data_IF_914121661528
#
_entry.id   IF_914121661528
#
_cell.length_a   1.000
_cell.length_b   1.000
_cell.length_c   1.000
_cell.angle_alpha   90.00
_cell.angle_beta   90.00
_cell.angle_gamma   90.00
#
_symmetry.space_group_name_H-M   'P 1'
#
loop_
_entity.id
_entity.type
_entity.pdbx_description
1 polymer ?
#
# COMPACT_ATOMS: atom_id res chain seq x y z
N UNK A 1 75.58 4.23 41.56
CA UNK A 1 74.36 4.62 40.60
C UNK A 1 74.15 3.83 39.81
N UNK A 2 72.80 3.18 39.93
CA UNK A 2 71.94 2.38 39.42
C UNK A 2 72.27 2.33 38.23
N UNK A 3 72.47 1.23 37.41
CA UNK A 3 72.11 0.86 35.99
C UNK A 3 70.95 0.80 35.38
N UNK A 4 70.70 1.02 33.89
CA UNK A 4 69.74 1.33 33.88
C UNK A 4 69.05 0.40 33.57
N UNK A 5 67.65 0.24 33.55
CA UNK A 5 67.16 -1.15 33.67
C UNK A 5 66.72 -1.87 32.09
N UNK A 6 67.55 -1.06 31.35
CA UNK A 6 67.45 -1.25 29.64
C UNK A 6 68.61 -1.76 29.04
N UNK A 7 69.91 -1.72 29.69
CA UNK A 7 71.41 -1.33 29.43
C UNK A 7 71.78 -2.54 28.87
N UNK A 8 71.77 -3.17 27.67
CA UNK A 8 72.01 -4.43 26.94
C UNK A 8 73.36 -4.05 26.09
N UNK A 9 74.41 -4.31 26.78
CA UNK A 9 75.72 -4.16 25.99
C UNK A 9 75.68 -4.60 25.02
N UNK A 10 75.43 -5.72 24.88
CA UNK A 10 75.78 -6.37 23.79
C UNK A 10 74.81 -6.84 22.49
N UNK A 11 73.63 -5.78 22.76
CA UNK A 11 72.73 -5.33 21.64
C UNK A 11 72.09 -6.57 21.34
N UNK A 12 72.50 -7.97 22.53
CA UNK A 12 71.42 -9.36 22.33
C UNK A 12 70.51 -9.38 21.64
N UNK A 13 69.56 -8.86 22.31
CA UNK A 13 68.01 -8.14 22.43
C UNK A 13 67.62 -7.43 20.95
N UNK A 14 68.27 -6.25 20.83
CA UNK A 14 68.42 -6.00 19.07
C UNK A 14 68.89 -7.08 18.00
N UNK A 15 69.49 -7.41 18.31
CA UNK A 15 69.92 -8.58 16.94
C UNK A 15 68.52 -9.90 17.13
N UNK A 16 68.07 -10.11 18.31
CA UNK A 16 67.50 -11.00 18.11
C UNK A 16 65.82 -10.04 17.39
N UNK A 17 65.24 -9.53 18.13
CA UNK A 17 64.57 -8.62 17.27
C UNK A 17 64.70 -8.44 15.83
N UNK A 18 65.96 -7.91 15.53
CA UNK A 18 66.17 -7.73 14.06
C UNK A 18 65.99 -8.42 13.33
N UNK A 19 66.61 -10.34 13.65
CA UNK A 19 66.48 -11.29 13.04
C UNK A 19 65.22 -11.90 12.77
N UNK A 20 64.43 -11.73 13.89
CA UNK A 20 62.76 -11.90 13.83
C UNK A 20 62.18 -10.79 12.73
N UNK A 21 62.51 -9.25 12.73
CA UNK A 21 61.83 -8.79 11.36
C UNK A 21 62.73 -8.82 10.07
N UNK A 22 63.54 -9.75 9.84
CA UNK A 22 64.08 -10.13 9.16
C UNK A 22 63.65 -11.79 8.61
N UNK A 23 63.64 -12.46 9.43
CA UNK A 23 62.49 -13.23 9.23
C UNK A 23 60.58 -13.54 8.89
N UNK A 24 60.15 -12.32 9.03
CA UNK A 24 59.02 -11.83 9.10
C UNK A 24 58.84 -11.50 7.83
N UNK A 25 60.01 -10.54 7.61
CA UNK A 25 59.67 -10.18 6.20
C UNK A 25 60.20 -10.55 5.09
N UNK A 26 60.75 -11.57 5.21
CA UNK A 26 61.16 -12.81 4.41
C UNK A 26 59.82 -13.83 3.92
N UNK A 27 59.26 -14.23 5.42
CA UNK A 27 58.03 -14.96 5.07
C UNK A 27 56.76 -14.25 4.85
N UNK A 28 56.67 -12.91 4.66
CA UNK A 28 55.35 -11.87 3.93
C UNK A 28 56.50 -12.02 1.94
N UNK A 29 57.61 -12.29 1.81
CA UNK A 29 57.99 -11.55 0.77
C UNK A 29 57.31 -13.19 0.11
N UNK A 30 57.98 -14.15 0.48
CA UNK A 30 57.55 -15.72 -0.02
C UNK A 30 55.98 -15.92 0.18
N UNK A 31 55.41 -15.60 1.16
CA UNK A 31 53.88 -15.57 0.79
C UNK A 31 53.71 -14.53 -0.29
N UNK A 32 53.76 -13.56 -0.78
CA UNK A 32 53.38 -12.77 -2.10
C UNK A 32 53.89 -13.50 -3.07
N UNK A 33 55.03 -13.80 -3.28
CA UNK A 33 55.77 -14.40 -4.42
C UNK A 33 54.40 -16.04 -4.79
N UNK A 34 54.50 -16.40 -3.71
CA UNK A 34 53.28 -17.60 -3.89
C UNK A 34 52.49 -17.29 -4.30
N UNK A 35 51.59 -16.16 -3.81
CA UNK A 35 50.29 -15.92 -4.16
C UNK A 35 50.20 -15.55 -5.63
N UNK A 36 51.04 -14.47 -5.76
CA UNK A 36 51.30 -14.60 -7.54
C UNK A 36 51.94 -15.40 -8.58
N UNK A 37 52.67 -16.02 -7.88
CA UNK A 37 52.79 -17.66 -8.42
C UNK A 37 51.35 -18.24 -8.89
N UNK A 38 50.64 -18.57 -7.93
CA UNK A 38 49.12 -18.90 -7.40
C UNK A 38 48.61 -18.63 -8.50
N UNK A 39 48.38 -17.02 -8.38
CA UNK A 39 46.99 -16.22 -9.48
C UNK A 39 47.81 -15.89 -10.82
N UNK A 40 48.97 -16.37 -11.54
CA UNK A 40 49.40 -16.16 -12.40
C UNK A 40 49.61 -17.49 -12.94
N UNK A 41 49.57 -18.88 -12.30
CA UNK A 41 49.33 -20.43 -12.50
C UNK A 41 48.13 -20.93 -12.59
N UNK A 42 46.72 -19.96 -12.06
CA UNK A 42 45.92 -20.35 -11.98
C UNK A 42 45.39 -20.84 -13.43
N UNK A 43 45.51 -21.89 -13.92
CA UNK A 43 44.47 -22.47 -14.91
C UNK A 43 43.29 -22.04 -14.66
N UNK A 44 42.62 -21.08 -15.86
CA UNK A 44 40.91 -20.62 -15.87
C UNK A 44 40.34 -22.20 -15.17
N UNK A 45 39.97 -21.89 -14.53
CA UNK A 45 38.70 -23.02 -13.84
C UNK A 45 38.08 -23.58 -15.17
N UNK A 46 38.74 -24.73 -15.21
CA UNK A 46 37.76 -25.29 -16.39
C UNK A 46 36.44 -24.93 -16.19
N UNK A 47 35.83 -24.14 -17.22
CA UNK A 47 34.59 -24.28 -17.52
C UNK A 47 33.82 -25.00 -17.07
N UNK A 48 33.03 -24.65 -15.65
CA UNK A 48 31.90 -25.47 -14.89
C UNK A 48 30.90 -25.07 -16.42
N UNK A 49 30.71 -26.35 -16.71
CA UNK A 49 29.64 -26.73 -18.13
C UNK A 49 28.48 -26.60 -17.20
N UNK A 50 28.69 -25.70 -16.78
CA UNK A 50 27.04 -25.14 -16.45
C UNK A 50 26.45 -25.62 -17.54
N UNK A 51 25.07 -26.32 -17.94
CA UNK A 51 24.37 -26.40 -19.04
C UNK A 51 23.97 -25.28 -19.25
N UNK A 52 23.95 -24.55 -20.84
CA UNK A 52 24.01 -23.13 -21.11
C UNK A 52 22.95 -22.72 -20.13
N UNK A 53 22.76 -21.66 -19.26
CA UNK A 53 21.83 -21.07 -18.78
C UNK A 53 21.40 -19.59 -19.60
N UNK A 54 22.42 -19.43 -20.63
CA UNK A 54 21.97 -18.31 -21.55
C UNK A 54 20.46 -18.62 -21.94
N UNK A 55 19.80 -19.66 -22.27
CA UNK A 55 18.57 -19.96 -23.20
C UNK A 55 17.18 -19.72 -21.90
N UNK A 56 17.40 -20.16 -20.29
CA UNK A 56 16.55 -19.65 -19.89
C UNK A 56 16.36 -17.94 -19.85
N UNK A 57 17.40 -17.31 -19.39
CA UNK A 57 17.52 -15.87 -19.46
C UNK A 57 16.55 -15.11 -20.23
N UNK A 58 16.96 -15.79 -22.06
CA UNK A 58 16.74 -15.16 -22.86
C UNK A 58 15.11 -15.44 -23.33
N UNK A 59 15.03 -16.40 -22.89
CA UNK A 59 13.33 -17.56 -22.71
C UNK A 59 12.70 -16.62 -22.10
N UNK A 60 13.11 -15.48 -20.73
CA UNK A 60 12.55 -15.39 -20.03
C UNK A 60 12.16 -13.68 -20.22
N UNK A 61 13.37 -13.48 -20.93
CA UNK A 61 13.23 -11.70 -21.52
C UNK A 61 12.53 -11.82 -23.14
N UNK A 62 12.80 -12.94 -23.63
CA UNK A 62 11.44 -12.92 -24.79
C UNK A 62 10.00 -12.48 -24.10
N UNK A 63 9.88 -13.59 -23.40
CA UNK A 63 8.59 -13.88 -22.57
C UNK A 63 7.76 -12.49 -21.54
N UNK A 64 9.15 -11.79 -21.37
CA UNK A 64 8.95 -10.59 -20.77
C UNK A 64 8.61 -9.40 -21.95
N UNK A 65 9.25 -9.31 -23.03
CA UNK A 65 8.89 -8.30 -24.49
C UNK A 65 7.81 -9.28 -24.40
N UNK A 66 7.35 -10.13 -24.99
CA UNK A 66 5.51 -10.83 -25.47
C UNK A 66 4.95 -10.48 -24.49
N UNK A 67 5.06 -10.60 -23.22
CA UNK A 67 4.08 -9.79 -22.48
C UNK A 67 3.70 -8.45 -22.45
N UNK A 68 5.05 -7.83 -22.49
CA UNK A 68 5.10 -5.99 -22.60
C UNK A 68 4.54 -5.90 -23.87
N UNK A 69 4.78 -6.27 -25.30
CA UNK A 69 3.64 -6.39 -26.49
C UNK A 69 2.46 -6.68 -25.93
N UNK A 70 1.69 -7.37 -25.51
CA UNK A 70 0.55 -8.02 -25.00
C UNK A 70 -0.21 -7.07 -23.97
N UNK A 71 0.95 -6.72 -23.07
CA UNK A 71 0.14 -5.52 -21.99
C UNK A 71 0.32 -4.25 -23.09
N UNK A 72 1.20 -3.98 -23.64
CA UNK A 72 0.75 -2.47 -24.53
C UNK A 72 -0.46 -2.62 -25.81
N UNK A 73 -0.62 -3.90 -26.29
CA UNK A 73 -2.17 -3.91 -27.13
C UNK A 73 -3.08 -4.02 -25.91
N UNK A 74 -3.05 -4.54 -25.01
CA UNK A 74 -4.35 -4.34 -24.17
C UNK A 74 -4.76 -2.94 -23.76
N UNK A 75 -3.43 -2.35 -23.55
CA UNK A 75 -3.19 -0.85 -23.17
C UNK A 75 -4.25 -0.37 -24.56
N UNK A 76 -3.45 -0.26 -25.63
CA UNK A 76 -3.81 0.46 -26.89
C UNK A 76 -5.38 -0.19 -27.25
N UNK A 77 -5.98 -1.37 -26.44
CA UNK A 77 -7.28 -1.54 -26.75
C UNK A 77 -8.22 -1.04 -26.14
N UNK A 78 -7.38 -0.81 -24.71
CA UNK A 78 -8.26 0.09 -23.29
C UNK A 78 -7.92 1.99 -23.97
N UNK A 79 -6.58 2.21 -24.35
CA UNK A 79 -6.93 3.97 -25.17
C UNK A 79 -7.85 3.75 -26.31
N UNK A 80 -8.32 2.90 -26.67
CA UNK A 80 -9.07 3.20 -27.75
C UNK A 80 -10.55 3.49 -27.08
N UNK A 81 -10.88 2.66 -25.72
CA UNK A 81 -12.06 2.52 -25.54
C UNK A 81 -12.39 3.73 -24.48
N UNK A 82 -11.11 4.30 -23.92
CA UNK A 82 -10.73 5.74 -23.23
C UNK A 82 -10.97 6.73 -24.37
N UNK A 83 -10.30 6.63 -25.84
CA UNK A 83 -10.17 7.82 -26.67
C UNK A 83 -11.76 7.91 -27.27
N UNK A 84 -12.48 6.71 -27.38
CA UNK A 84 -14.18 7.15 -27.46
C UNK A 84 -14.57 7.63 -26.09
N UNK A 85 -14.13 7.40 -25.53
CA UNK A 85 -14.65 8.40 -23.79
C UNK A 85 -14.62 9.92 -23.27
N UNK A 86 -13.55 10.48 -24.69
CA UNK A 86 -12.79 12.01 -24.50
C UNK A 86 -13.34 12.69 -25.47
N UNK A 87 -14.44 12.61 -25.21
CA UNK A 87 -15.71 13.97 -24.48
C UNK A 87 -15.65 14.10 -23.24
N UNK A 88 -16.12 14.62 -22.71
CA UNK A 88 -15.96 15.35 -21.11
C UNK A 88 -16.71 14.03 -20.23
N UNK A 89 -16.61 12.56 -20.35
CA UNK A 89 -17.36 11.41 -19.88
C UNK A 89 -16.78 11.50 -18.39
N UNK A 90 -17.68 12.15 -18.06
CA UNK A 90 -17.85 11.39 -16.67
C UNK A 90 -18.02 9.85 -16.13
N UNK A 91 -16.48 9.49 -15.61
CA UNK A 91 -16.41 8.05 -15.19
C UNK A 91 -17.93 7.54 -14.49
N UNK A 92 -18.81 6.46 -14.80
CA UNK A 92 -19.83 5.93 -14.21
C UNK A 92 -19.27 5.42 -13.59
N UNK A 93 -19.52 5.24 -12.03
CA UNK A 93 -19.68 4.19 -11.16
C UNK A 93 -20.74 3.81 -11.41
N UNK A 94 -20.15 1.96 -10.70
CA UNK A 94 -20.35 0.74 -11.44
C UNK A 94 -21.23 0.75 -12.66
N UNK A 95 -20.57 0.59 -13.53
CA UNK A 95 -20.81 0.89 -15.26
C UNK A 95 -20.30 -0.87 -15.39
N UNK A 96 -21.11 -1.34 -16.85
CA UNK A 96 -20.77 -2.86 -16.61
C UNK A 96 -19.60 -3.31 -17.18
N UNK A 97 -18.40 -2.61 -17.36
CA UNK A 97 -17.12 -2.84 -17.55
C UNK A 97 -16.38 -2.82 -15.93
N UNK A 98 -17.13 -2.61 -14.92
CA UNK A 98 -16.55 -1.86 -13.78
C UNK A 98 -15.28 -1.27 -13.76
N UNK A 99 -15.41 -0.18 -12.77
CA UNK A 99 -14.13 0.91 -13.11
C UNK A 99 -13.05 0.72 -11.22
N UNK A 100 -11.77 0.60 -11.53
CA UNK A 100 -10.86 0.12 -10.75
C UNK A 100 -10.75 1.57 -10.36
N UNK A 101 -10.39 2.16 -9.16
CA UNK A 101 -10.06 2.79 -8.05
C UNK A 101 -8.71 2.33 -7.46
N UNK A 102 -7.52 3.07 -7.14
CA UNK A 102 -6.40 2.94 -6.34
C UNK A 102 -6.56 4.02 -5.33
N UNK A 103 -5.76 3.57 -4.40
CA UNK A 103 -4.89 4.63 -3.24
C UNK A 103 -3.61 4.70 -3.57
N UNK A 104 -2.85 5.92 -3.97
CA UNK A 104 -1.64 6.30 -3.92
C UNK A 104 -1.24 6.77 -2.33
N UNK A 105 -0.54 6.37 -1.89
CA UNK A 105 0.44 7.31 -1.02
C UNK A 105 1.80 7.39 -1.05
N UNK A 106 2.53 8.77 -0.84
CA UNK A 106 3.44 9.00 -1.21
C UNK A 106 5.18 8.73 -0.43
N UNK A 107 4.34 8.34 1.19
CA UNK A 107 5.39 7.53 2.24
C UNK A 107 5.76 6.36 1.82
N UNK A 108 5.40 5.58 0.79
CA UNK A 108 6.04 4.23 0.45
C UNK A 108 6.51 4.22 -0.84
N UNK A 109 7.54 3.89 -1.10
CA UNK A 109 8.06 3.92 -2.53
C UNK A 109 7.45 2.85 -3.62
N UNK A 110 7.01 1.91 -2.91
CA UNK A 110 6.53 0.75 -3.34
C UNK A 110 5.42 1.03 -3.91
N UNK A 111 4.52 2.33 -3.73
CA UNK A 111 3.64 2.67 -4.29
C UNK A 111 3.12 3.12 -5.41
N UNK A 112 4.48 4.45 -5.62
CA UNK A 112 4.64 4.54 -7.02
C UNK A 112 5.70 3.62 -8.01
N UNK A 113 5.99 2.75 -7.88
CA UNK A 113 6.64 1.51 -8.53
C UNK A 113 5.30 0.58 -9.14
N UNK A 114 4.11 0.48 -7.68
CA UNK A 114 3.13 -0.16 -8.46
C UNK A 114 2.43 0.48 -9.02
N UNK A 115 1.90 2.21 -8.92
CA UNK A 115 0.93 3.05 -10.28
C UNK A 115 1.68 2.92 -11.38
N UNK A 116 3.28 2.81 -11.33
CA UNK A 116 4.06 2.68 -12.69
C UNK A 116 3.72 1.41 -13.46
N UNK A 117 3.58 0.17 -13.20
CA UNK A 117 3.32 -0.80 -13.55
C UNK A 117 2.12 -1.13 -13.94
N UNK A 118 1.02 -0.89 -13.59
CA UNK A 118 -0.18 -0.97 -13.34
C UNK A 118 -1.50 0.59 -13.92
N UNK A 119 -0.64 1.41 -14.20
CA UNK A 119 -0.90 2.89 -14.35
C UNK A 119 -2.42 2.62 -15.66
N UNK A 120 -2.23 1.27 -16.71
CA UNK A 120 -3.03 1.45 -18.03
C UNK A 120 -4.48 0.63 -17.28
N UNK A 121 -4.40 -0.17 -15.54
CA UNK A 121 -5.76 -0.62 -15.21
C UNK A 121 -6.04 -0.25 -14.20
N UNK A 122 -5.87 1.04 -14.30
CA UNK A 122 -6.18 2.29 -13.04
C UNK A 122 -7.36 3.01 -13.49
N UNK A 123 -8.79 3.60 -13.57
CA UNK A 123 -9.54 3.94 -13.79
C UNK A 123 -9.31 5.75 -13.49
N UNK A 124 -9.23 5.24 -11.91
CA UNK A 124 -9.64 6.53 -11.11
C UNK A 124 -8.37 6.58 -9.88
N UNK A 125 -7.77 7.77 -9.35
CA UNK A 125 -6.47 7.77 -8.41
C UNK A 125 -6.91 8.53 -7.44
N UNK A 126 -6.75 8.08 -6.24
CA UNK A 126 -6.89 9.30 -5.06
C UNK A 126 -5.26 8.86 -4.54
N UNK A 127 -4.70 10.31 -4.70
CA UNK A 127 -3.31 10.45 -3.90
C UNK A 127 -3.73 10.73 -2.66
N UNK A 128 -2.99 10.26 -1.85
CA UNK A 128 -3.01 10.68 -0.25
C UNK A 128 -2.03 11.71 -0.41
N UNK A 129 -2.17 13.23 -0.50
CA UNK A 129 -1.53 14.83 -0.78
C UNK A 129 -1.50 15.26 0.60
N UNK A 130 -3.02 15.54 1.03
CA UNK A 130 -3.31 16.81 1.18
C UNK A 130 -3.50 16.43 3.05
N UNK A 131 -3.58 17.18 3.80
CA UNK A 131 -3.99 17.42 5.31
C UNK A 131 -4.76 18.57 5.74
N UNK A 132 -5.68 18.60 6.77
CA UNK A 132 -6.55 19.70 7.31
C UNK A 132 -6.40 19.05 8.67
N UNK A 133 -5.71 19.65 9.46
CA UNK A 133 -4.97 19.08 10.89
C UNK A 133 -5.17 20.33 11.63
N UNK A 134 -5.00 21.08 11.42
CA UNK A 134 -5.05 22.83 11.68
C UNK A 134 -6.74 23.62 12.57
N UNK A 135 -7.01 24.02 13.30
CA UNK A 135 -8.31 24.06 14.01
C UNK A 135 -8.47 25.46 12.99
N UNK A 136 -8.15 26.03 12.25
CA UNK A 136 -8.39 27.47 11.09
C UNK A 136 -8.44 26.51 9.96
N UNK A 137 -8.19 25.37 9.55
CA UNK A 137 -8.68 24.83 8.27
C UNK A 137 -7.63 24.87 7.15
N UNK A 138 -6.33 25.29 7.56
CA UNK A 138 -5.27 25.50 6.58
C UNK A 138 -5.12 24.01 5.96
N UNK A 139 -5.36 24.02 4.63
CA UNK A 139 -4.26 23.13 3.76
C UNK A 139 -3.46 23.25 3.40
N UNK A 140 -2.49 21.69 4.16
CA UNK A 140 -1.02 20.89 4.06
C UNK A 140 -0.85 19.93 3.77
N UNK A 141 0.32 19.96 2.95
CA UNK A 141 1.42 18.38 2.61
C UNK A 141 2.26 18.11 4.04
N UNK A 142 2.43 17.33 3.33
CA UNK A 142 3.80 16.90 4.39
C UNK A 142 4.92 16.23 3.85
N UNK A 143 5.99 17.05 3.92
CA UNK A 143 7.38 16.72 3.40
C UNK A 143 7.66 15.02 3.91
N UNK A 144 7.83 14.09 2.83
CA UNK A 144 8.39 12.87 3.64
C UNK A 144 9.66 12.61 4.48
N UNK A 145 10.45 12.97 3.49
CA UNK A 145 11.76 12.99 4.53
C UNK A 145 12.14 13.70 5.91
N UNK A 146 10.94 15.07 5.71
CA UNK A 146 11.60 15.71 7.27
C UNK A 146 10.55 15.17 8.30
N UNK A 147 9.04 14.71 7.63
CA UNK A 147 7.68 14.97 9.06
C UNK A 147 7.49 15.85 9.02
N UNK A 148 7.28 16.66 8.35
CA UNK A 148 6.96 18.04 8.94
C UNK A 148 5.76 18.80 7.66
N UNK A 149 4.72 19.23 8.14
CA UNK A 149 3.96 19.91 7.57
C UNK A 149 3.82 21.24 7.22
N UNK A 150 3.53 21.78 5.52
CA UNK A 150 3.90 22.91 5.01
C UNK A 150 2.91 23.66 4.55
N UNK A 151 2.41 24.75 4.53
CA UNK A 151 1.11 24.87 3.83
C UNK A 151 1.19 25.17 2.43
N UNK A 152 -0.11 24.77 1.61
CA UNK A 152 -0.49 24.62 0.11
C UNK A 152 -0.44 25.75 -0.62
N UNK A 153 0.69 26.17 -0.92
CA UNK A 153 0.86 27.36 -1.45
C UNK A 153 0.61 27.01 -2.91
N UNK A 154 -0.15 27.48 -3.92
CA UNK A 154 -0.72 27.01 -4.76
C UNK A 154 0.74 27.77 -6.43
N UNK A 155 1.26 28.34 -6.05
CA UNK A 155 2.31 28.96 -6.52
C UNK A 155 3.38 28.43 -6.49
N UNK A 156 3.93 28.00 -4.93
CA UNK A 156 4.87 27.69 -4.61
C UNK A 156 5.58 26.14 -5.29
N UNK A 157 6.36 25.83 -5.86
CA UNK A 157 7.21 24.37 -6.38
C UNK A 157 8.11 23.99 -5.06
N UNK A 158 8.36 24.50 -3.78
CA UNK A 158 9.05 24.25 -2.85
C UNK A 158 8.38 23.06 -2.07
N UNK A 159 7.18 23.25 -2.04
CA UNK A 159 6.28 22.10 -0.96
C UNK A 159 5.21 21.80 -1.98
N UNK A 160 5.40 21.38 -3.13
CA UNK A 160 4.60 20.62 -3.99
C UNK A 160 4.35 19.02 -3.80
N UNK A 161 3.12 18.64 -3.23
CA UNK A 161 2.58 17.44 -3.85
C UNK A 161 3.34 16.61 -4.59
N UNK A 162 3.20 15.40 -4.32
CA UNK A 162 4.40 14.48 -4.81
C UNK A 162 4.51 14.82 -6.58
N UNK A 163 6.08 15.44 -6.68
CA UNK A 163 6.02 15.69 -7.93
C UNK A 163 6.38 14.92 -9.26
N UNK A 164 6.29 13.24 -8.76
CA UNK A 164 6.47 12.46 -9.79
C UNK A 164 5.63 11.87 -10.49
N UNK A 165 4.23 11.83 -9.56
CA UNK A 165 3.05 11.20 -10.12
C UNK A 165 2.20 12.36 -11.43
N UNK A 166 2.01 13.50 -11.08
CA UNK A 166 1.32 13.86 -12.32
C UNK A 166 2.48 14.17 -13.31
N UNK A 167 3.17 14.60 -13.83
CA UNK A 167 4.27 14.10 -14.87
C UNK A 167 4.21 13.17 -15.76
N UNK A 168 4.75 11.91 -14.71
CA UNK A 168 4.28 10.78 -15.19
C UNK A 168 2.61 10.28 -15.69
N UNK A 169 1.61 10.14 -15.14
CA UNK A 169 0.62 9.97 -15.55
C UNK A 169 0.51 10.80 -17.19
N UNK A 170 0.62 12.37 -17.43
CA UNK A 170 1.23 13.17 -18.03
C UNK A 170 1.57 12.45 -19.46
N UNK A 171 2.62 11.81 -19.28
CA UNK A 171 3.88 10.90 -20.21
C UNK A 171 3.11 10.11 -20.62
N UNK A 172 2.33 9.18 -20.09
CA UNK A 172 1.93 7.83 -19.97
C UNK A 172 0.71 8.04 -21.05
N UNK A 173 -0.06 9.28 -20.75
CA UNK A 173 -1.50 9.39 -21.77
C UNK A 173 -2.78 8.68 -21.56
N UNK A 174 -3.06 8.20 -19.81
CA UNK A 174 -3.47 7.06 -19.62
C UNK A 174 -5.01 7.56 -19.48
N UNK A 175 -5.66 8.78 -19.51
CA UNK A 175 -7.38 9.25 -18.90
C UNK A 175 -7.49 8.80 -17.63
N UNK A 176 -6.60 8.32 -17.02
CA UNK A 176 -6.99 8.00 -15.69
C UNK A 176 -7.40 9.54 -14.81
N UNK A 177 -8.77 9.39 -13.99
CA UNK A 177 -9.31 10.47 -13.56
C UNK A 177 -8.33 10.33 -12.07
N UNK A 178 -8.01 11.56 -11.58
CA UNK A 178 -7.10 11.68 -10.63
C UNK A 178 -7.97 12.70 -9.65
N UNK A 179 -8.24 12.82 -8.20
CA UNK A 179 -8.58 13.43 -7.11
C UNK A 179 -8.53 13.27 -6.02
N UNK A 180 -7.03 14.75 -6.16
CA UNK A 180 -6.63 14.51 -4.85
C UNK A 180 -6.90 14.28 -3.17
N UNK A 181 -6.59 13.42 -2.09
CA UNK A 181 -6.93 12.93 -1.01
C UNK A 181 -6.85 14.18 0.12
N UNK A 182 -7.73 14.65 0.79
CA UNK A 182 -7.66 15.53 1.95
C UNK A 182 -7.73 14.34 3.36
N UNK A 183 -6.88 14.54 4.20
CA UNK A 183 -7.24 13.61 5.62
C UNK A 183 -7.20 14.51 6.70
N UNK A 184 -7.17 13.91 7.67
CA UNK A 184 -7.19 14.84 9.02
C UNK A 184 -6.04 13.83 9.68
N UNK A 185 -5.01 13.36 9.22
CA UNK A 185 -3.91 12.21 10.02
C UNK A 185 -2.66 13.32 9.87
N UNK A 186 -2.27 13.85 10.83
CA UNK A 186 -0.87 14.37 11.35
C UNK A 186 0.18 13.78 11.64
N UNK A 187 0.36 12.98 10.92
CA UNK A 187 1.23 11.79 11.19
C UNK A 187 1.65 10.94 12.16
N UNK A 188 0.66 10.87 12.98
CA UNK A 188 0.71 10.31 14.37
C UNK A 188 -0.71 9.70 14.46
N UNK A 189 -1.57 10.89 14.84
CA UNK A 189 -3.16 10.37 14.96
C UNK A 189 -3.84 10.90 14.02
N UNK A 190 -5.43 10.62 14.10
CA UNK A 190 -6.43 11.15 13.49
C UNK A 190 -6.84 12.43 14.61
N UNK A 191 -6.63 13.70 14.00
CA UNK A 191 -7.17 15.11 14.45
C UNK A 191 -8.33 14.89 14.80
N UNK A 192 -8.92 15.64 16.16
CA UNK A 192 -10.22 16.18 16.26
C UNK A 192 -10.07 17.77 15.54
N UNK A 193 -10.90 17.83 14.41
CA UNK A 193 -11.09 18.73 13.67
C UNK A 193 -12.13 19.36 13.62
N UNK A 194 -12.85 19.43 14.38
CA UNK A 194 -14.10 19.88 15.23
C UNK A 194 -13.86 21.61 14.94
N UNK A 195 -13.09 22.17 15.42
CA UNK A 195 -13.31 23.45 15.30
C UNK A 195 -13.10 23.94 14.09
N UNK A 196 -12.00 23.65 13.46
CA UNK A 196 -12.41 23.95 11.46
C UNK A 196 -13.67 23.46 10.92
N UNK A 197 -14.06 22.75 10.98
CA UNK A 197 -15.71 21.60 10.65
C UNK A 197 -16.77 23.36 11.51
N UNK A 198 -16.49 24.00 12.80
CA UNK A 198 -17.33 24.25 13.13
C UNK A 198 -17.77 25.62 12.53
N UNK A 199 -16.71 26.70 12.26
CA UNK A 199 -16.00 27.35 12.04
C UNK A 199 -16.57 28.10 10.98
N UNK A 200 -17.11 28.83 9.98
CA UNK A 200 -17.55 29.01 8.65
C UNK A 200 -16.75 30.19 8.50
N UNK A 201 -16.07 30.80 8.47
CA UNK A 201 -14.79 31.23 7.69
C UNK A 201 -13.80 30.57 7.96
N UNK A 202 -13.41 29.28 8.74
CA UNK A 202 -12.28 28.26 8.53
C UNK A 202 -12.90 27.54 6.95
N UNK A 203 -14.07 27.25 7.30
CA UNK A 203 -14.25 26.15 6.15
C UNK A 203 -14.25 27.15 4.73
N UNK A 204 -14.76 28.21 5.04
CA UNK A 204 -14.44 29.29 3.37
C UNK A 204 -12.73 29.26 2.88
N UNK A 205 -11.78 29.45 4.12
CA UNK A 205 -10.64 29.26 3.80
C UNK A 205 -10.44 28.17 2.92
N UNK A 206 -10.40 27.28 3.97
CA UNK A 206 -10.34 25.77 3.06
C UNK A 206 -10.72 25.74 1.86
N UNK A 207 -11.96 25.90 1.25
CA UNK A 207 -12.53 25.82 0.54
C UNK A 207 -11.69 26.85 -0.78
N UNK A 208 -11.37 28.01 -0.87
CA UNK A 208 -10.51 28.83 -1.48
C UNK A 208 -9.57 28.06 -1.68
N UNK A 209 -8.48 27.59 -0.97
CA UNK A 209 -7.11 26.57 -1.19
C UNK A 209 -7.44 25.42 -1.83
N UNK A 210 -8.50 24.26 -1.63
CA UNK A 210 -8.84 23.55 -2.09
C UNK A 210 -8.94 24.13 -3.57
N UNK A 211 -9.84 25.15 -3.87
CA UNK A 211 -10.26 25.86 -5.33
C UNK A 211 -8.91 26.30 -5.76
N UNK A 212 -8.16 26.87 -5.66
CA UNK A 212 -6.65 27.27 -5.84
C UNK A 212 -6.19 25.97 -6.47
N UNK A 213 -5.71 24.70 -5.32
CA UNK A 213 -5.02 23.86 -5.37
C UNK A 213 -5.27 22.94 -6.66
N UNK A 214 -6.56 22.99 -6.73
CA UNK A 214 -7.34 22.18 -8.19
C UNK A 214 -7.54 22.55 -9.46
N UNK A 215 -6.79 24.24 -9.50
CA UNK A 215 -6.93 24.63 -10.64
C UNK A 215 -5.68 24.63 -10.86
N UNK A 216 -4.11 24.06 -10.19
CA UNK A 216 -2.72 24.06 -10.82
C UNK A 216 -2.68 22.78 -11.40
N UNK A 217 -3.94 21.67 -11.73
CA UNK A 217 -3.58 20.18 -12.88
C UNK A 217 -5.44 20.46 -13.35
N UNK A 218 -4.86 19.14 -14.13
CA UNK A 218 -6.02 18.32 -14.55
C UNK A 218 -7.00 17.21 -13.60
N UNK A 219 -6.98 17.86 -12.24
CA UNK A 219 -7.85 17.34 -11.36
C UNK A 219 -9.32 17.12 -11.74
N UNK A 220 -9.81 16.06 -11.21
CA UNK A 220 -11.07 15.98 -11.62
C UNK A 220 -12.03 15.97 -10.37
N UNK A 221 -11.74 16.24 -9.33
CA UNK A 221 -12.57 16.46 -8.32
C UNK A 221 -11.57 16.56 -7.01
N UNK A 222 -12.10 16.12 -5.73
CA UNK A 222 -11.83 15.67 -4.38
C UNK A 222 -12.08 14.40 -3.65
N UNK A 223 -11.16 13.97 -2.91
CA UNK A 223 -11.83 13.07 -2.48
C UNK A 223 -11.51 14.01 -0.58
N UNK A 224 -12.52 13.14 0.08
CA UNK A 224 -12.13 13.81 1.52
C UNK A 224 -12.27 12.23 1.99
N UNK A 225 -11.30 12.88 3.22
CA UNK A 225 -10.97 11.30 4.16
C UNK A 225 -11.00 11.33 5.59
N UNK A 226 -11.88 12.07 5.63
CA UNK A 226 -11.67 12.85 7.10
C UNK A 226 -12.41 11.33 8.11
N UNK A 227 -11.15 11.12 9.21
CA UNK A 227 -11.83 10.17 10.03
C UNK A 227 -12.04 10.45 11.54
N UNK A 228 -12.39 9.56 12.37
CA UNK A 228 -12.45 9.85 13.73
C UNK A 228 -12.81 11.00 14.18
N UNK A 229 -13.95 11.15 13.26
CA UNK A 229 -14.93 12.67 13.60
C UNK A 229 -15.36 12.52 14.90
N UNK A 230 -15.48 13.58 15.84
CA UNK A 230 -16.40 14.07 17.08
C UNK A 230 -17.96 14.61 16.59
N UNK A 231 -18.32 13.73 17.10
CA UNK A 231 -20.18 13.92 16.80
C UNK A 231 -20.55 15.40 17.11
N UNK A 232 -19.98 16.48 17.31
CA UNK A 232 -20.23 17.81 17.86
C UNK A 232 -19.35 18.58 16.42
N UNK A 233 -18.12 17.84 15.73
CA UNK A 233 -18.14 18.23 14.24
C UNK A 233 -19.07 18.11 12.97
N UNK A 234 -19.76 17.37 13.48
CA UNK A 234 -21.03 16.61 12.18
C UNK A 234 -21.79 17.20 11.66
N UNK A 235 -22.65 18.57 12.42
CA UNK A 235 -23.31 19.59 11.45
C UNK A 235 -21.89 20.09 10.44
N UNK A 236 -20.67 20.77 11.13
CA UNK A 236 -20.05 21.42 10.53
C UNK A 236 -19.31 20.37 9.47
N UNK A 237 -19.10 19.02 9.38
CA UNK A 237 -18.83 18.32 8.37
C UNK A 237 -20.09 18.31 7.49
N UNK A 238 -21.20 18.07 7.50
CA UNK A 238 -22.09 17.83 6.48
C UNK A 238 -21.90 18.97 5.64
N UNK A 239 -21.99 20.61 6.91
CA UNK A 239 -22.12 22.07 5.89
C UNK A 239 -20.88 22.06 5.05
N UNK A 240 -19.49 21.42 5.26
CA UNK A 240 -18.47 21.62 4.27
C UNK A 240 -19.00 20.64 3.23
N UNK A 241 -18.97 19.32 3.27
CA UNK A 241 -19.95 18.98 2.13
C UNK A 241 -20.78 19.22 1.08
N UNK A 242 -21.45 19.91 1.51
CA UNK A 242 -22.52 20.45 0.74
C UNK A 242 -22.09 22.00 0.18
N UNK A 243 -21.32 22.85 0.89
CA UNK A 243 -20.46 24.06 0.53
C UNK A 243 -19.14 23.48 -0.87
N UNK A 244 -18.40 22.79 -0.57
CA UNK A 244 -17.63 22.07 -1.24
C UNK A 244 -18.20 21.42 -2.82
N UNK A 245 -18.97 20.69 -2.71
CA UNK A 245 -20.03 20.17 -3.57
C UNK A 245 -20.70 21.35 -4.49
N UNK A 246 -20.87 22.28 -4.10
CA UNK A 246 -21.49 23.54 -4.69
C UNK A 246 -20.08 23.95 -5.86
N UNK A 247 -19.22 24.16 -5.40
CA UNK A 247 -17.85 25.11 -5.80
C UNK A 247 -17.71 23.79 -6.91
N UNK A 248 -17.02 22.75 -6.53
CA UNK A 248 -16.87 21.74 -7.34
C UNK A 248 -17.67 21.63 -8.60
N UNK A 249 -18.73 21.58 -8.30
CA UNK A 249 -19.94 21.34 -9.33
C UNK A 249 -20.46 22.44 -10.58
N UNK A 250 -19.61 23.27 -10.23
CA UNK A 250 -19.59 24.56 -10.56
C UNK A 250 -18.52 24.96 -11.73
N UNK A 251 -17.62 23.54 -11.29
CA UNK A 251 -15.99 23.88 -12.39
C UNK A 251 -16.66 22.76 -12.84
N UNK A 252 -17.82 21.67 -12.82
CA UNK A 252 -17.23 20.19 -13.83
C UNK A 252 -16.58 19.36 -13.14
N UNK A 253 -16.53 19.85 -11.51
CA UNK A 253 -15.52 18.60 -10.71
C UNK A 253 -16.26 17.86 -9.89
N UNK A 254 -15.86 16.68 -9.78
CA UNK A 254 -16.64 15.61 -8.68
C UNK A 254 -16.29 15.49 -6.94
N UNK A 255 -17.36 15.41 -6.06
CA UNK A 255 -16.34 15.27 -4.87
C UNK A 255 -16.41 13.80 -4.07
N UNK A 256 -15.67 13.00 -4.30
CA UNK A 256 -16.18 12.05 -3.33
C UNK A 256 -15.65 11.92 -1.92
N UNK A 257 -16.03 11.02 -0.91
CA UNK A 257 -15.82 10.63 0.56
C UNK A 257 -15.49 9.35 0.52
N UNK A 258 -14.52 9.58 1.99
CA UNK A 258 -14.35 7.68 2.30
C UNK A 258 -15.02 7.61 3.38
N UNK A 259 -15.66 6.13 4.07
CA UNK A 259 -16.01 6.09 4.80
C UNK A 259 -15.49 4.62 6.47
N UNK A 260 -16.12 4.95 7.11
CA UNK A 260 -15.37 3.85 7.61
C UNK A 260 -16.67 2.60 8.12
N UNK A 261 -16.10 1.20 7.66
CA UNK A 261 -17.31 0.23 8.09
C UNK A 261 -18.15 0.02 9.37
N UNK A 262 -19.42 0.51 9.24
CA UNK A 262 -20.26 0.31 10.81
C UNK A 262 -20.12 1.50 11.62
N UNK A 263 -19.58 2.51 10.78
CA UNK A 263 -19.35 3.70 12.15
C UNK A 263 -20.69 4.34 12.18
N UNK A 264 -21.30 4.59 13.05
CA UNK A 264 -22.59 5.62 13.08
C UNK A 264 -22.75 7.13 13.34
N UNK A 265 -21.41 7.24 13.43
CA UNK A 265 -20.85 8.87 13.54
C UNK A 265 -21.14 9.71 12.39
N UNK A 266 -21.27 8.91 11.18
CA UNK A 266 -21.29 9.54 10.09
C UNK A 266 -23.04 9.80 9.92
N UNK A 267 -23.24 10.95 9.29
CA UNK A 267 -24.24 11.29 9.27
C UNK A 267 -25.25 11.21 7.61
N UNK A 268 -25.10 9.48 7.41
CA UNK A 268 -24.82 9.01 5.77
C UNK A 268 -25.87 9.72 5.36
N UNK A 269 -27.29 9.83 5.51
CA UNK A 269 -28.21 10.71 4.45
C UNK A 269 -27.60 12.00 4.10
N UNK A 270 -27.36 12.62 4.92
CA UNK A 270 -26.91 14.21 4.86
C UNK A 270 -25.66 14.25 4.04
N UNK A 271 -24.56 13.20 4.08
CA UNK A 271 -23.53 13.06 3.41
C UNK A 271 -23.31 12.66 2.17
N UNK A 272 -24.59 11.42 1.86
CA UNK A 272 -24.42 11.13 0.34
C UNK A 272 -25.47 12.06 -0.26
N UNK A 273 -25.75 12.86 -0.04
CA UNK A 273 -26.64 13.93 -0.68
C UNK A 273 -26.34 15.07 -1.01
N UNK A 274 -24.96 15.34 -0.91
CA UNK A 274 -23.66 16.08 -1.37
C UNK A 274 -22.58 15.79 -1.66
N UNK A 275 -22.46 14.42 -2.10
CA UNK A 275 -20.97 13.76 -2.66
C UNK A 275 -21.90 12.86 -4.01
N UNK A 276 -20.35 12.93 -4.85
CA UNK A 276 -20.76 12.58 -6.15
C UNK A 276 -20.36 10.95 -5.96
N UNK A 277 -19.78 10.48 -5.02
CA UNK A 277 -18.95 9.44 -4.78
C UNK A 277 -18.94 9.15 -3.06
N UNK A 278 -19.26 7.71 -2.60
CA UNK A 278 -18.64 7.08 -1.34
C UNK A 278 -17.96 5.83 -1.24
N UNK A 279 -16.72 5.82 -1.34
CA UNK A 279 -15.55 4.64 -0.68
C UNK A 279 -16.08 4.28 0.96
N UNK A 280 -16.67 3.05 0.97
CA UNK A 280 -16.64 1.98 2.01
C UNK A 280 -15.21 1.68 2.22
N UNK A 281 -14.50 2.18 3.12
CA UNK A 281 -13.52 1.77 3.83
C UNK A 281 -13.74 -0.04 4.45
N UNK A 282 -14.07 -1.33 3.54
CA UNK A 282 -14.57 -2.16 3.94
C UNK A 282 -13.23 -3.42 4.45
N UNK A 283 -12.45 -2.69 5.38
CA UNK A 283 -11.47 -3.45 5.75
C UNK A 283 -11.26 -2.83 7.39
N UNK A 284 -10.16 -3.63 8.03
CA UNK A 284 -9.83 -3.29 8.90
C UNK A 284 -11.27 -3.53 10.28
N UNK A 285 -11.46 -5.02 10.71
CA UNK A 285 -12.26 -5.76 11.22
C UNK A 285 -11.51 -6.00 12.06
N UNK A 286 -10.59 -6.71 12.58
CA UNK A 286 -9.53 -6.18 13.41
C UNK A 286 -8.32 -5.40 12.86
N UNK A 287 -7.79 -4.65 13.99
CA UNK A 287 -6.51 -3.67 13.93
C UNK A 287 -6.02 -3.50 15.13
N UNK A 288 -4.34 -2.69 14.92
CA UNK A 288 -4.03 -3.02 16.08
C UNK A 288 -3.59 -2.04 17.21
N UNK A 289 -4.71 -1.17 17.60
CA UNK A 289 -5.19 -0.64 18.30
C UNK A 289 -6.30 -0.34 18.79
N UNK A 290 -7.08 -0.48 20.01
CA UNK A 290 -6.93 -1.61 21.49
C UNK A 290 -7.00 -3.05 20.89
N UNK A 291 -6.91 -3.20 19.69
CA UNK A 291 -7.77 -4.62 18.87
C UNK A 291 -6.70 -5.60 19.82
N UNK A 292 -7.64 -6.91 19.06
CA UNK A 292 -7.27 -8.36 19.14
C UNK A 292 -6.83 -9.02 18.22
N UNK A 293 -5.72 -9.78 17.70
CA UNK A 293 -5.42 -10.23 16.44
C UNK A 293 -6.90 -10.98 15.99
N UNK A 294 -7.10 -10.97 14.89
CA UNK A 294 -7.76 -11.45 13.92
C UNK A 294 -7.83 -10.92 12.26
N UNK A 295 -8.94 -11.71 11.48
CA UNK A 295 -8.69 -11.02 10.07
C UNK A 295 -8.97 -9.64 10.12
N UNK A 296 -8.39 -9.50 8.65
CA UNK A 296 -8.34 -7.83 8.43
C UNK A 296 -9.94 -7.78 7.99
N UNK A 297 -10.54 -8.45 7.25
CA UNK A 297 -12.04 -8.79 6.70
C UNK A 297 -12.30 -10.12 6.23
N UNK A 298 -13.00 -10.09 6.88
CA UNK A 298 -13.43 -11.41 6.99
C UNK A 298 -14.90 -11.29 6.33
N UNK A 299 -15.00 -12.52 5.22
CA UNK A 299 -15.90 -12.85 4.26
C UNK A 299 -17.61 -12.24 4.44
N UNK A 300 -17.83 -12.40 5.39
CA UNK A 300 -19.53 -12.68 5.65
C UNK A 300 -19.00 -10.95 6.38
N UNK A 301 -18.60 -10.71 7.09
CA UNK A 301 -17.66 -8.97 7.96
C UNK A 301 -18.54 -8.10 6.70
N UNK A 302 -17.47 -8.47 5.83
CA UNK A 302 -17.21 -7.69 4.12
C UNK A 302 -18.67 -7.37 3.55
N UNK A 303 -19.13 -8.78 3.58
CA UNK A 303 -20.70 -8.80 2.89
C UNK A 303 -21.73 -7.90 3.62
N UNK A 304 -21.78 -8.18 4.90
CA UNK A 304 -22.76 -7.53 5.55
C UNK A 304 -22.06 -5.90 5.46
N UNK A 305 -21.31 -5.47 5.88
CA UNK A 305 -21.13 -4.10 5.66
C UNK A 305 -21.56 -3.37 4.37
N UNK A 306 -21.45 -4.08 3.29
CA UNK A 306 -21.94 -3.80 1.99
C UNK A 306 -23.52 -3.67 2.04
N UNK A 307 -24.17 -5.09 2.81
CA UNK A 307 -25.47 -4.87 2.61
C UNK A 307 -25.93 -4.04 3.76
N UNK A 308 -24.98 -3.34 4.62
CA UNK A 308 -25.50 -2.10 5.55
C UNK A 308 -25.62 -0.83 5.08
N UNK A 309 -24.35 -0.46 3.86
CA UNK A 309 -24.16 0.49 3.44
C UNK A 309 -25.26 1.06 2.19
N UNK A 310 -25.49 -0.24 1.55
CA UNK A 310 -26.51 -0.06 0.60
C UNK A 310 -27.91 0.70 1.19
N UNK A 311 -28.24 0.14 2.31
CA UNK A 311 -29.98 0.72 2.52
C UNK A 311 -29.76 2.37 2.58
N UNK A 312 -28.46 2.74 2.71
CA UNK A 312 -28.51 4.14 3.03
C UNK A 312 -27.45 4.91 1.41
N UNK A 313 -26.59 4.06 1.52
CA UNK A 313 -25.86 4.64 -0.11
C UNK A 313 -26.58 4.43 -1.42
N UNK A 314 -26.84 4.99 -2.70
CA UNK A 314 -27.18 4.69 -3.89
C UNK A 314 -25.90 3.64 -4.15
N UNK A 315 -26.59 2.93 -5.13
CA UNK A 315 -25.85 1.68 -5.85
C UNK A 315 -24.81 2.55 -6.53
N UNK A 316 -25.33 3.64 -7.44
CA UNK A 316 -24.27 4.41 -8.26
C UNK A 316 -23.70 5.39 -7.80
N UNK A 317 -23.65 5.21 -6.04
CA UNK A 317 -22.22 6.19 -5.65
C UNK A 317 -21.13 5.40 -4.53
N UNK A 318 -22.03 4.38 -4.11
CA UNK A 318 -20.68 3.32 -3.46
C UNK A 318 -19.59 2.59 -4.66
N UNK A 319 -18.30 2.88 -4.06
CA UNK A 319 -17.43 2.39 -4.20
C UNK A 319 -17.40 1.35 -2.92
N UNK A 320 -16.82 0.65 -3.54
CA UNK A 320 -16.41 -0.72 -2.18
C UNK A 320 -14.67 -0.98 -2.39
N UNK A 321 -14.24 -0.80 -1.15
CA UNK A 321 -12.42 -0.51 -1.14
C UNK A 321 -12.33 -1.70 -0.60
N UNK A 322 -11.24 -2.65 -1.04
CA UNK A 322 -10.63 -3.39 -0.68
C UNK A 322 -9.23 -3.24 0.06
N UNK A 323 -9.00 -4.41 1.31
CA UNK A 323 -7.44 -3.73 1.41
C UNK A 323 -6.68 -5.46 0.91
N UNK A 324 -6.00 -5.02 0.49
CA UNK A 324 -4.92 -5.85 0.46
C UNK A 324 -3.25 -5.93 1.08
N UNK A 325 -2.92 -5.88 2.09
CA UNK A 325 -2.63 -6.01 3.15
C UNK A 325 -2.46 -6.76 4.55
N UNK A 326 -2.01 -7.21 5.32
CA UNK A 326 -1.72 -7.89 6.74
C UNK A 326 -1.75 -6.56 7.84
N UNK A 327 -1.57 -7.74 9.20
CA UNK A 327 -0.78 -6.84 10.46
C UNK A 327 -0.66 -8.47 10.98
N UNK A 328 0.90 -8.07 11.32
CA UNK A 328 1.51 -9.09 12.12
C UNK A 328 1.56 -8.61 13.54
N UNK A 329 0.57 -9.55 14.55
CA UNK A 329 0.76 -9.61 15.44
C UNK A 329 1.42 -10.12 16.24
N UNK A 330 2.00 -9.97 17.16
CA UNK A 330 3.02 -9.73 18.19
C UNK A 330 1.78 -10.37 19.82
N UNK A 331 1.94 -11.52 19.91
CA UNK A 331 1.68 -12.18 21.01
C UNK A 331 2.33 -11.84 22.44
N UNK A 332 2.14 -10.97 23.08
CA UNK A 332 2.43 -10.72 24.77
C UNK A 332 3.12 -12.02 25.54
N UNK A 333 4.00 -11.70 26.24
CA UNK A 333 4.53 -13.03 26.78
C UNK A 333 3.78 -12.82 28.28
N UNK A 334 3.39 -14.07 28.92
CA UNK A 334 2.73 -14.08 30.09
C UNK A 334 3.34 -13.77 31.34
N UNK A 335 4.94 -13.83 31.19
CA UNK A 335 5.92 -13.70 32.47
C UNK A 335 6.95 -12.74 32.00
N UNK A 336 7.00 -12.02 31.29
CA UNK A 336 8.00 -11.67 30.86
C UNK A 336 7.54 -10.00 29.92
N UNK A 337 8.61 -8.88 30.74
CA UNK A 337 8.44 -7.72 29.19
C UNK A 337 8.49 -7.88 27.92
N UNK A 338 7.88 -7.44 26.74
CA UNK A 338 8.28 -7.43 25.81
C UNK A 338 9.52 -6.59 25.39
N UNK A 339 10.44 -7.27 24.35
CA UNK A 339 11.38 -6.41 23.75
C UNK A 339 11.28 -5.23 23.35
N UNK A 340 12.31 -4.00 23.55
CA UNK A 340 12.52 -3.16 23.18
C UNK A 340 11.65 -2.66 21.57
N UNK A 341 10.94 -2.36 20.97
CA UNK A 341 10.83 -2.05 19.50
C UNK A 341 9.66 -2.96 18.69
N UNK A 342 9.31 -4.05 19.99
CA UNK A 342 8.59 -5.19 19.28
C UNK A 342 7.27 -5.17 19.56
N UNK A 343 6.25 -4.72 18.73
CA UNK A 343 4.82 -4.08 18.55
C UNK A 343 4.39 -4.74 16.91
N UNK A 344 3.34 -4.81 17.22
CA UNK A 344 1.83 -4.94 16.16
C UNK A 344 2.62 -3.71 14.92
N UNK A 345 2.37 -4.48 13.88
CA UNK A 345 2.71 -3.95 12.62
C UNK A 345 1.77 -4.04 11.60
N UNK A 346 1.81 -3.00 10.76
CA UNK A 346 1.26 -3.28 9.19
C UNK A 346 2.22 -4.46 8.03
N UNK A 347 1.77 -5.10 7.75
CA UNK A 347 2.71 -5.29 6.76
C UNK A 347 1.90 -5.36 5.52
N UNK A 348 3.45 -5.38 4.21
CA UNK A 348 2.65 -5.65 2.96
C UNK A 348 1.85 -7.47 2.85
N UNK A 349 1.67 -7.72 1.86
CA UNK A 349 1.05 -9.12 1.22
C UNK A 349 2.30 -9.87 1.08
N UNK A 350 3.14 -8.96 0.01
CA UNK A 350 4.85 -9.87 -0.25
C UNK A 350 5.37 -10.13 1.21
N UNK A 351 5.28 -9.39 2.65
CA UNK A 351 5.97 -9.33 3.40
C UNK A 351 5.01 -10.44 4.59
N UNK A 352 4.37 -10.72 4.11
CA UNK A 352 3.55 -11.54 5.00
C UNK A 352 3.89 -13.14 4.08
N UNK A 353 3.87 -13.14 3.04
CA UNK A 353 4.77 -14.42 2.22
C UNK A 353 6.08 -14.61 2.84
N UNK A 354 7.01 -13.51 2.96
CA UNK A 354 8.06 -14.04 3.26
C UNK A 354 8.82 -13.97 4.99
N UNK A 355 7.45 -13.72 5.44
CA UNK A 355 7.84 -13.95 7.09
C UNK A 355 7.36 -15.79 7.06
N UNK A 356 6.09 -16.01 6.42
CA UNK A 356 5.97 -17.51 6.10
C UNK A 356 7.49 -18.25 5.52
N UNK A 357 7.63 -18.03 4.64
CA UNK A 357 9.08 -18.60 3.90
C UNK A 357 10.36 -18.68 4.99
N UNK A 358 10.66 -17.01 5.10
CA UNK A 358 11.43 -16.89 6.06
C UNK A 358 11.30 -17.92 7.73
N UNK A 359 10.09 -18.20 8.20
CA UNK A 359 9.81 -18.95 9.31
C UNK A 359 9.89 -20.60 8.98
N UNK A 360 9.86 -20.78 7.71
CA UNK A 360 9.39 -22.29 7.24
C UNK A 360 7.89 -22.74 7.71
N UNK A 361 7.33 -21.44 7.44
CA UNK A 361 5.98 -22.34 8.22
C UNK A 361 4.82 -22.06 7.23
N UNK A 362 3.46 -23.02 6.85
CA UNK A 362 2.63 -22.88 6.33
C UNK A 362 1.82 -21.37 6.13
N UNK A 363 1.35 -21.60 5.08
CA UNK A 363 0.45 -20.20 5.32
C UNK A 363 -1.06 -20.97 5.06
N UNK A 364 -1.98 -20.74 6.11
CA UNK A 364 -3.15 -21.57 6.21
C UNK A 364 -3.95 -20.59 5.39
N UNK A 365 -5.50 -21.00 4.75
CA UNK A 365 -6.41 -20.30 4.90
C UNK A 365 -7.47 -20.34 5.21
N UNK A 366 -7.85 -19.78 6.15
CA UNK A 366 -8.76 -19.82 7.61
C UNK A 366 -10.69 -20.07 7.05
N UNK A 367 -10.85 -21.14 6.88
CA UNK A 367 -12.43 -21.53 6.20
C UNK A 367 -13.46 -20.73 6.86
N UNK A 368 -12.83 -20.10 8.04
CA UNK A 368 -14.62 -19.29 8.74
C UNK A 368 -14.38 -17.74 8.11
N UNK A 369 -13.26 -17.32 8.00
CA UNK A 369 -12.57 -15.45 7.79
C UNK A 369 -12.68 -15.61 6.55
N UNK A 370 -12.23 -16.41 5.39
CA UNK A 370 -11.50 -16.80 3.85
C UNK A 370 -10.65 -15.98 3.95
N UNK A 371 -9.56 -15.45 5.17
CA UNK A 371 -8.63 -14.89 5.12
C UNK A 371 -7.41 -15.71 5.31
N UNK A 372 -6.38 -15.88 4.62
CA UNK A 372 -5.23 -15.96 5.00
C UNK A 372 -4.89 -15.79 5.72
N UNK A 373 -3.72 -16.91 6.86
CA UNK A 373 -3.36 -16.65 8.05
C UNK A 373 -2.02 -17.35 7.82
N UNK A 374 -1.03 -16.91 9.09
CA UNK A 374 0.51 -17.20 9.21
C UNK A 374 0.74 -17.02 10.68
N UNK A 375 1.82 -18.26 11.36
CA UNK A 375 1.57 -18.39 12.62
C UNK A 375 3.14 -18.50 13.12
N UNK A 376 3.96 -17.87 13.07
CA UNK A 376 5.53 -18.34 13.70
C UNK A 376 5.91 -17.63 14.85
N UNK A 377 7.20 -17.95 15.08
CA UNK A 377 8.10 -17.54 15.97
C UNK A 377 9.44 -16.65 15.59
N UNK A 378 9.53 -15.36 16.21
CA UNK A 378 10.49 -14.39 16.01
C UNK A 378 11.56 -15.32 16.97
N UNK A 379 12.82 -14.86 16.59
CA UNK A 379 14.08 -14.76 17.48
C UNK A 379 14.39 -14.50 18.64
N UNK A 380 13.12 -14.07 19.16
CA UNK A 380 12.87 -13.85 20.96
C UNK A 380 11.76 -14.68 21.19
N UNK A 381 11.93 -15.80 20.53
CA UNK A 381 10.73 -17.21 20.89
C UNK A 381 9.39 -16.51 21.46
N UNK A 382 8.57 -15.13 20.73
CA UNK A 382 7.69 -14.28 20.66
C UNK A 382 6.81 -15.11 19.77
N UNK A 383 5.22 -15.38 19.78
CA UNK A 383 4.70 -15.44 18.62
C UNK A 383 3.67 -14.76 18.17
N UNK A 384 4.24 -14.55 16.87
CA UNK A 384 3.19 -13.72 15.79
C UNK A 384 2.06 -14.32 15.18
N UNK A 385 0.90 -13.86 14.63
CA UNK A 385 0.13 -13.77 14.26
C UNK A 385 -0.19 -13.23 13.19
N UNK A 386 0.02 -13.49 11.51
CA UNK A 386 -0.42 -12.47 10.54
C UNK A 386 -1.46 -13.28 10.11
N UNK A 387 -2.77 -12.10 10.04
CA UNK A 387 -3.88 -11.93 8.89
C UNK A 387 -3.68 -11.10 7.75
N UNK A 388 -3.78 -10.91 6.58
CA UNK A 388 -3.71 -10.14 5.89
C UNK A 388 -4.71 -10.48 4.49
N UNK A 389 -5.08 -9.85 3.58
CA UNK A 389 -5.88 -9.53 2.38
C UNK A 389 -5.03 -10.08 1.18
N UNK A 390 -5.01 -10.97 0.37
CA UNK A 390 -4.16 -11.48 -0.75
C UNK A 390 -5.30 -11.86 -2.08
N UNK A 391 -5.19 -11.74 -3.04
CA UNK A 391 -5.38 -11.87 -4.56
C UNK A 391 -6.61 -12.71 -4.09
N UNK A 392 -6.76 -13.99 -3.46
CA UNK A 392 -7.82 -14.83 -3.74
C UNK A 392 -9.16 -14.26 -2.30
N UNK A 393 -8.90 -13.83 -1.60
CA UNK A 393 -9.17 -12.65 -0.89
C UNK A 393 -10.38 -11.75 -1.50
N UNK A 394 -9.53 -11.16 -2.17
CA UNK A 394 -9.77 -9.97 -2.94
C UNK A 394 -10.78 -10.14 -3.97
N UNK A 395 -10.70 -11.59 -4.33
CA UNK A 395 -11.46 -12.28 -5.79
C UNK A 395 -12.66 -12.78 -4.83
N UNK A 396 -12.75 -12.94 -4.38
CA UNK A 396 -13.95 -13.70 -3.17
C UNK A 396 -14.80 -12.34 -2.68
N UNK A 397 -14.44 -11.44 -2.11
CA UNK A 397 -14.84 -10.11 -1.78
C UNK A 397 -15.56 -9.44 -3.16
N UNK A 398 -14.71 -9.07 -4.06
CA UNK A 398 -15.34 -8.61 -5.47
C UNK A 398 -16.36 -9.45 -6.15
N UNK A 399 -16.58 -10.71 -6.32
CA UNK A 399 -17.42 -11.40 -6.51
C UNK A 399 -18.86 -11.52 -5.70
N UNK A 400 -18.25 -11.29 -4.67
CA UNK A 400 -19.60 -10.91 -3.54
C UNK A 400 -20.43 -9.69 -3.55
N UNK A 401 -19.49 -8.63 -3.83
CA UNK A 401 -19.53 -7.84 -4.58
C UNK A 401 -20.72 -6.85 -5.61
N UNK A 402 -20.30 -7.69 -6.35
CA UNK A 402 -20.46 -8.08 -8.09
C UNK A 402 -22.09 -8.38 -7.59
N UNK A 403 -22.26 -9.55 -6.59
CA UNK A 403 -23.56 -10.55 -6.78
C UNK A 403 -24.64 -9.58 -6.06
N UNK A 404 -23.92 -8.32 -5.18
CA UNK A 404 -25.05 -7.15 -5.03
C UNK A 404 -25.15 -6.45 -5.79
N UNK A 405 -24.22 -6.32 -6.97
CA UNK A 405 -24.56 -5.54 -7.91
C UNK A 405 -23.55 -4.18 -8.07
N UNK A 406 -22.51 -4.54 -6.92
CA UNK A 406 -20.98 -3.57 -6.66
C UNK A 406 -19.93 -3.57 -7.71
N UNK A 407 -19.90 -2.98 -8.73
CA UNK A 407 -18.78 -3.25 -9.93
C UNK A 407 -17.42 -2.43 -9.43
N UNK A 408 -17.65 -1.20 -8.59
CA UNK A 408 -16.35 0.12 -8.78
C UNK A 408 -15.83 -0.76 -7.77
N UNK A 409 -14.46 -0.84 -7.61
CA UNK A 409 -13.65 -0.87 -6.58
C UNK A 409 -12.82 -0.45 -6.07
N UNK A 410 -12.20 0.32 -4.83
CA UNK A 410 -11.09 0.58 -4.49
C UNK A 410 -9.94 -0.33 -3.82
N UNK A 411 -8.82 -0.07 -4.53
CA UNK A 411 -7.24 -0.32 -3.51
C UNK A 411 -6.97 -0.16 -2.63
N UNK A 412 -6.43 -0.05 -1.55
CA UNK A 412 -6.13 0.34 -0.56
C UNK A 412 -5.05 -0.63 0.05
N UNK A 413 -3.86 -0.15 -0.58
CA UNK A 413 -3.44 0.62 -1.22
C UNK A 413 -2.35 -0.02 -2.38
N UNK A 414 -1.63 1.15 -3.24
CA UNK A 414 -0.90 0.85 -3.86
C UNK A 414 0.54 -0.01 -3.32
N UNK A 415 0.99 -0.45 -3.53
CA UNK A 415 2.69 -0.83 -3.05
C UNK A 415 2.38 -2.20 -1.78
N UNK A 416 1.38 -2.22 -1.55
CA UNK A 416 1.15 -3.26 -0.40
C UNK A 416 0.51 -4.60 -0.74
N UNK A 417 -0.09 -4.35 -1.86
CA UNK A 417 -0.87 -5.76 -2.70
C UNK A 417 0.03 -6.52 -3.27
N UNK A 418 -0.90 -7.99 -3.34
CA UNK A 418 -0.72 -8.57 -4.22
C UNK A 418 -0.45 -8.62 -5.32
N UNK A 419 0.65 -8.63 -6.17
CA UNK A 419 0.48 -8.27 -7.76
C UNK A 419 -0.35 -9.36 -8.66
N UNK A 420 -0.43 -10.14 -7.91
CA UNK A 420 -1.66 -11.23 -9.04
C UNK A 420 -3.22 -10.63 -8.62
N UNK A 421 -2.93 -9.81 -7.68
CA UNK A 421 -4.75 -8.88 -7.40
C UNK A 421 -5.13 -8.33 -9.22
N UNK A 422 -4.08 -7.95 -9.49
CA UNK A 422 -4.31 -7.10 -10.73
C UNK A 422 -4.66 -7.89 -12.02
N UNK A 423 -4.54 -9.60 -12.48
CA UNK A 423 -4.71 -10.40 -12.99
C UNK A 423 -6.37 -11.00 -12.64
N UNK A 424 -6.33 -11.01 -11.43
CA UNK A 424 -8.06 -11.28 -11.03
C UNK A 424 -9.00 -10.42 -10.67
N UNK A 425 -8.59 -8.82 -10.77
CA UNK A 425 -9.52 -8.26 -10.61
C UNK A 425 -10.60 -8.27 -12.51
N UNK A 426 -9.96 -8.67 -13.06
CA UNK A 426 -10.48 -8.99 -14.46
C UNK A 426 -11.46 -10.20 -14.78
N UNK A 427 -11.39 -10.83 -13.63
CA UNK A 427 -11.90 -12.36 -13.73
C UNK A 427 -13.56 -11.78 -13.25
N UNK A 428 -14.87 -12.30 -14.38
CA UNK A 428 -15.96 -11.87 -13.99
C UNK A 428 -16.73 -12.37 -13.06
N UNK A 429 -17.63 -12.02 -12.04
CA UNK A 429 -18.14 -12.48 -10.97
C UNK A 429 -18.87 -13.28 -12.06
N UNK A 430 -19.09 -15.01 -11.36
CA UNK A 430 -20.63 -16.27 -11.93
C UNK A 430 -21.60 -15.21 -10.83
N UNK A 431 -22.70 -15.02 -12.00
CA UNK A 431 -24.01 -14.86 -11.23
C UNK A 431 -24.17 -16.52 -10.36
N UNK A 432 -24.70 -15.90 -9.13
CA UNK A 432 -25.14 -17.27 -8.25
C UNK A 432 -24.21 -17.71 -7.12
N UNK A 433 -22.66 -17.23 -7.22
CA UNK A 433 -21.59 -17.48 -6.87
C UNK A 433 -21.79 -17.24 -4.87
N UNK A 434 -22.62 -16.49 -4.45
CA UNK A 434 -22.69 -16.74 -3.22
C UNK A 434 -23.57 -17.79 -2.69
N UNK A 435 -24.05 -18.95 -3.45
CA UNK A 435 -24.75 -20.07 -3.27
C UNK A 435 -23.69 -21.26 -3.43
N UNK A 436 -22.45 -21.05 -4.07
CA UNK A 436 -21.77 -22.10 -4.12
C UNK A 436 -20.79 -22.25 -2.69
N UNK A 437 -20.65 -21.19 -2.12
CA UNK A 437 -19.80 -21.14 -1.26
C UNK A 437 -20.41 -21.65 0.25
N UNK A 438 -21.88 -21.66 0.40
CA UNK A 438 -22.51 -22.55 1.39
C UNK A 438 -23.19 -23.38 1.41
N UNK A 439 -22.41 -24.14 0.31
CA UNK A 439 -22.63 -25.47 0.12
C UNK A 439 -21.61 -26.63 0.26
N UNK A 440 -20.33 -25.96 0.38
CA UNK A 440 -19.34 -26.85 1.19
C UNK A 440 -19.69 -26.93 2.45
N UNK A 441 -19.80 -28.54 2.90
CA UNK A 441 -20.17 -29.08 4.18
C UNK A 441 -18.60 -29.08 4.66
N UNK A 442 -18.55 -28.23 5.81
CA UNK A 442 -17.58 -27.70 6.58
C UNK A 442 -16.93 -29.50 6.95
N UNK A 443 -15.67 -30.02 6.86
CA UNK A 443 -15.32 -31.10 7.07
C UNK A 443 -15.22 -32.80 6.04
N UNK A 444 -14.80 -32.45 4.58
CA UNK A 444 -14.36 -33.83 3.78
C UNK A 444 -12.88 -33.13 3.58
N UNK A 445 -12.11 -34.28 5.00
CA UNK A 445 -10.61 -34.01 4.51
C UNK A 445 -10.55 -35.04 3.51
N UNK A 446 -9.57 -34.26 2.13
CA UNK A 446 -9.44 -34.74 1.10
C UNK A 446 -8.19 -35.92 1.97
N UNK A 447 -8.19 -37.22 1.23
CA UNK A 447 -7.65 -38.42 1.96
C UNK A 447 -6.78 -37.91 0.42
N UNK A 448 -5.27 -37.66 0.27
CA UNK A 448 -4.44 -38.10 -0.47
C UNK A 448 -3.51 -39.40 -0.06
N UNK A 449 -4.79 -40.29 0.05
CA UNK A 449 -3.39 -41.60 -0.84
C UNK A 449 -4.22 -41.90 -1.83
N UNK A 450 -3.30 -42.14 -2.46
CA UNK A 450 -3.39 -43.43 -3.89
C UNK A 450 -2.73 -43.10 -5.06
N UNK A 451 -1.46 -43.53 -5.19
CA UNK A 451 -1.45 -44.24 -6.18
C UNK A 451 -0.49 -43.11 -7.31
#
# INVERSE_FOLDING_TARGET
>A
MAQPVFYDPRRARWKRLRLLFDVIGVSITLLIIFFAYTALRSEPLPDLLLPPQKRPYHALKEKEKEKAKERRKLAAVRRGVHARRSAPSQVKLNAEEGIRAAFYVPYDAASFSSLREYVHQIDLLFPDWLHAVTPDGRLQSIDERTNRFFDVVPDSTVHSVDEKVMPFLKSEDTGMEVFPMVNNFDGVDWVDISAFLNDAAARGRFRQQIAAFLATDKYRGLMIDFETLARKGQAGYTALLKELSGDLRARGLKLYVSIQARNPEYGYAAMVANVDGVVLMNYDEHYPSPGTAGPVASQDWFIENLKLARKVIPQDKLISAIGNYGYDWVRKPRHRAMPPGVKDVNVSVQDAWLAARDSETDVDFDGDSLNPHVSYLDEHNLQHDIWFLDAVTALNQMRAAQALGIKTFALWRLGSEDRSLWRVWDIPGEAGAENKLKDVPPGQDVDMEGD
#
